data_IF_067948242939
#
_entry.id   IF_067948242939
#
_cell.length_a   1.000
_cell.length_b   1.000
_cell.length_c   1.000
_cell.angle_alpha   90.00
_cell.angle_beta   90.00
_cell.angle_gamma   90.00
#
_symmetry.space_group_name_H-M   'P 1'
#
loop_
_entity.id
_entity.type
_entity.pdbx_description
1 polymer ?
#
# COMPACT_ATOMS: atom_id res chain seq x y z
N UNK A 1 -4.60 -9.23 21.97
CA UNK A 1 -5.05 -7.97 21.27
C UNK A 1 -4.50 -7.01 22.09
N UNK A 2 -3.94 -6.04 21.22
CA UNK A 2 -3.95 -4.89 22.27
C UNK A 2 -4.76 -3.84 21.73
N UNK A 3 -6.01 -3.15 22.63
CA UNK A 3 -6.79 -2.65 22.63
C UNK A 3 -6.04 -0.81 22.14
N UNK A 4 -5.27 -0.97 22.43
CA UNK A 4 -4.66 0.22 22.14
C UNK A 4 -3.91 0.21 20.72
N UNK A 5 -3.59 -0.30 20.32
CA UNK A 5 -2.57 -0.70 19.39
C UNK A 5 -3.22 0.32 18.32
N UNK A 6 -2.39 1.04 17.51
CA UNK A 6 -2.59 2.00 16.36
C UNK A 6 -3.77 2.66 17.47
N UNK A 7 -3.40 3.38 18.00
CA UNK A 7 -4.70 4.42 18.84
C UNK A 7 -3.96 5.65 18.99
N UNK A 8 -4.51 6.67 18.47
CA UNK A 8 -3.63 8.11 18.57
C UNK A 8 -4.54 8.83 19.34
N UNK A 9 -3.93 9.69 20.44
CA UNK A 9 -4.82 10.33 21.66
C UNK A 9 -4.52 11.82 21.41
N UNK A 10 -5.66 11.98 21.21
CA UNK A 10 -5.29 13.88 20.87
C UNK A 10 -5.42 14.68 22.61
N UNK A 11 -5.84 16.00 22.13
CA UNK A 11 -6.40 16.82 23.64
C UNK A 11 -7.94 16.67 24.06
N UNK A 12 -8.18 16.18 22.60
CA UNK A 12 -10.07 16.20 22.45
C UNK A 12 -10.98 14.90 22.46
N UNK A 13 -9.89 13.64 22.67
CA UNK A 13 -10.07 12.39 22.44
C UNK A 13 -9.02 11.65 21.70
N UNK A 14 -9.48 10.33 21.03
CA UNK A 14 -9.31 9.11 20.73
C UNK A 14 -9.39 9.26 19.34
N UNK A 15 -8.78 8.52 17.94
CA UNK A 15 -8.60 7.91 17.29
C UNK A 15 -8.07 6.34 16.85
N UNK A 16 -9.56 6.08 16.19
CA UNK A 16 -9.12 4.48 15.96
C UNK A 16 -9.00 3.79 14.62
N UNK A 17 -8.56 2.68 14.24
CA UNK A 17 -9.25 2.08 12.86
C UNK A 17 -9.38 1.08 13.61
N UNK A 18 -10.73 0.19 13.25
CA UNK A 18 -11.53 -0.90 13.78
C UNK A 18 -12.73 -0.93 12.69
N UNK A 19 -12.70 -2.52 12.98
CA UNK A 19 -13.98 -3.03 12.22
C UNK A 19 -15.36 -3.42 12.21
N UNK A 20 -15.66 -2.23 13.41
CA UNK A 20 -16.68 -2.02 14.41
C UNK A 20 -17.91 -2.19 13.61
N UNK A 21 -18.84 -2.07 12.66
CA UNK A 21 -19.90 -1.52 11.96
C UNK A 21 -19.71 -2.36 10.55
N UNK A 22 -18.40 -2.34 9.99
CA UNK A 22 -18.70 -2.18 8.43
C UNK A 22 -18.07 -3.93 7.64
N UNK A 23 -17.21 -4.06 8.62
CA UNK A 23 -16.27 -5.64 8.29
C UNK A 23 -15.07 -5.12 7.71
N UNK A 24 -14.99 -3.30 7.75
CA UNK A 24 -13.84 -3.22 6.60
C UNK A 24 -13.49 -1.66 8.01
N UNK A 25 -12.03 -2.18 7.89
CA UNK A 25 -10.95 -1.05 8.98
C UNK A 25 -11.47 0.67 8.54
N UNK A 26 -12.28 1.05 9.25
CA UNK A 26 -12.50 2.47 9.24
C UNK A 26 -12.14 3.38 10.31
N UNK A 27 -11.86 4.13 10.56
CA UNK A 27 -11.48 5.49 11.14
C UNK A 27 -12.06 5.78 11.79
N UNK A 28 -12.35 6.05 13.20
CA UNK A 28 -13.20 6.54 14.52
C UNK A 28 -12.63 6.89 15.12
N UNK A 29 -13.68 8.49 15.84
CA UNK A 29 -13.35 9.04 16.88
C UNK A 29 -14.25 9.27 17.73
N UNK A 30 -13.38 9.01 19.22
CA UNK A 30 -14.04 8.85 20.37
C UNK A 30 -13.49 10.32 21.40
N UNK A 31 -14.36 10.78 21.89
CA UNK A 31 -14.26 11.66 23.03
C UNK A 31 -14.35 11.15 24.49
N UNK A 32 -13.23 11.57 25.24
CA UNK A 32 -12.68 11.46 26.39
C UNK A 32 -14.14 10.87 27.29
N UNK A 33 -15.03 11.97 27.11
CA UNK A 33 -16.13 12.30 28.24
C UNK A 33 -17.30 10.72 27.14
N UNK A 34 -17.03 10.06 26.73
CA UNK A 34 -17.90 9.19 25.61
C UNK A 34 -19.11 9.56 24.50
N UNK A 35 -19.57 11.00 24.65
CA UNK A 35 -20.43 11.72 24.12
C UNK A 35 -20.07 11.82 22.49
N UNK A 36 -19.25 11.62 22.10
CA UNK A 36 -19.04 12.20 21.11
C UNK A 36 -18.74 10.28 20.11
N UNK A 37 -19.19 9.61 19.80
CA UNK A 37 -18.44 8.18 18.73
C UNK A 37 -18.67 8.54 17.27
N UNK A 38 -17.80 8.82 16.56
CA UNK A 38 -18.13 9.06 15.49
C UNK A 38 -17.23 8.58 14.25
N UNK A 39 -17.82 7.61 13.48
CA UNK A 39 -17.45 7.25 12.32
C UNK A 39 -16.53 8.01 11.23
N UNK A 40 -15.74 8.26 10.71
CA UNK A 40 -14.71 9.08 9.63
C UNK A 40 -14.48 8.63 8.34
N UNK A 41 -14.50 7.40 8.10
CA UNK A 41 -14.31 6.78 6.69
C UNK A 41 -15.25 5.77 6.71
N UNK A 42 -15.35 5.87 4.88
CA UNK A 42 -16.05 4.57 4.32
C UNK A 42 -15.17 3.48 3.31
N UNK A 43 -16.21 2.97 2.93
CA UNK A 43 -15.53 1.62 2.09
C UNK A 43 -14.89 0.35 2.19
N UNK A 44 -13.60 0.27 1.62
CA UNK A 44 -13.24 -1.52 1.68
C UNK A 44 -12.08 -1.17 2.33
N UNK A 45 -11.68 0.13 3.37
CA UNK A 45 -10.59 -0.13 3.99
C UNK A 45 -10.02 -1.20 4.60
N UNK A 46 -8.23 -1.80 4.64
CA UNK A 46 -7.76 -2.94 5.23
C UNK A 46 -6.10 -2.12 5.09
N UNK A 47 -5.78 -2.59 6.20
CA UNK A 47 -4.09 -2.61 6.52
C UNK A 47 -4.16 -1.25 6.40
N UNK A 48 -4.92 -0.40 7.42
CA UNK A 48 -5.29 0.87 8.27
C UNK A 48 -3.96 1.86 9.12
N UNK A 49 -3.57 2.12 9.09
CA UNK A 49 -2.92 2.92 10.28
C UNK A 49 -3.10 4.10 9.91
N UNK A 50 -3.13 5.20 10.75
CA UNK A 50 -3.10 6.45 11.18
C UNK A 50 -1.98 6.83 11.41
N UNK A 51 -1.51 8.09 10.72
CA UNK A 51 0.05 8.75 10.79
C UNK A 51 -0.13 9.73 11.48
N UNK A 52 -0.84 10.83 11.11
CA UNK A 52 -0.68 12.05 11.56
C UNK A 52 -2.63 12.44 12.13
N UNK A 53 -2.65 13.26 13.26
CA UNK A 53 -3.93 13.83 13.38
C UNK A 53 -3.58 15.26 13.40
N UNK A 54 -4.30 16.54 12.49
CA UNK A 54 -4.44 17.80 12.77
C UNK A 54 -5.58 17.96 13.14
N UNK A 55 -5.39 18.21 14.29
CA UNK A 55 -6.64 18.87 15.71
C UNK A 55 -7.36 19.77 14.87
N UNK A 56 -6.87 20.51 14.70
CA UNK A 56 -6.91 22.67 14.78
C UNK A 56 -7.58 22.32 13.46
N UNK A 57 -7.33 21.76 12.02
CA UNK A 57 -8.37 21.39 10.73
C UNK A 57 -9.47 20.47 10.95
N UNK A 58 -9.17 19.36 12.08
CA UNK A 58 -10.04 18.40 11.89
C UNK A 58 -9.59 17.08 11.33
N UNK A 59 -8.38 17.42 10.17
CA UNK A 59 -8.01 16.31 9.12
C UNK A 59 -7.25 14.80 9.97
N UNK A 60 -7.40 14.05 9.64
CA UNK A 60 -6.76 12.86 10.03
C UNK A 60 -5.90 12.25 8.18
N UNK A 61 -4.71 11.69 9.05
CA UNK A 61 -3.96 10.94 7.54
C UNK A 61 -3.75 9.75 8.17
N UNK A 62 -3.66 9.45 7.49
CA UNK A 62 -3.64 7.64 7.47
C UNK A 62 -2.88 6.68 5.93
N UNK A 63 -2.35 5.84 6.68
CA UNK A 63 -2.09 4.99 5.18
C UNK A 63 -3.42 3.63 5.20
N UNK A 64 -3.57 2.76 4.08
CA UNK A 64 -4.59 1.86 3.81
C UNK A 64 -4.68 1.51 2.23
N UNK A 65 -4.48 0.01 2.61
CA UNK A 65 -5.21 -0.52 1.15
C UNK A 65 -6.81 -0.07 1.08
N UNK A 66 -7.19 1.01 -0.25
CA UNK A 66 -8.33 1.42 -0.07
C UNK A 66 -8.93 1.00 -1.85
N UNK A 67 -8.15 1.91 -2.19
CA UNK A 67 -8.76 1.50 -3.89
C UNK A 67 -7.67 0.64 -4.82
N UNK A 68 -7.21 0.08 -4.14
CA UNK A 68 -6.22 -1.16 -5.20
C UNK A 68 -5.81 -2.54 -3.90
N UNK A 69 -5.84 -3.62 -4.18
CA UNK A 69 -5.84 -4.78 -2.88
C UNK A 69 -4.26 -4.77 -2.55
N UNK A 70 -3.93 -5.12 -3.61
CA UNK A 70 -2.19 -5.19 -3.70
C UNK A 70 -1.40 -3.82 -3.33
N UNK A 71 -1.93 -2.69 -3.41
CA UNK A 71 -0.90 -0.96 -2.94
C UNK A 71 -1.67 -0.55 -1.89
N UNK A 72 -0.76 -0.01 -0.88
CA UNK A 72 -1.01 1.06 0.06
C UNK A 72 -0.84 2.26 -0.40
N UNK A 73 -1.26 3.19 -0.05
CA UNK A 73 -1.69 4.77 -0.61
C UNK A 73 -1.43 5.56 0.94
N UNK A 74 -1.05 6.71 1.03
CA UNK A 74 -1.84 7.93 2.07
C UNK A 74 -2.71 8.30 1.65
N UNK A 75 -3.92 8.59 2.22
CA UNK A 75 -5.34 9.25 2.27
C UNK A 75 -5.16 10.51 3.61
N UNK A 76 -5.56 11.00 3.40
CA UNK A 76 -6.76 12.27 4.34
C UNK A 76 -7.93 12.39 4.22
N UNK A 77 -8.73 11.75 5.24
CA UNK A 77 -10.20 12.24 5.85
C UNK A 77 -9.97 13.41 6.57
N UNK A 78 -10.57 14.74 5.78
CA UNK A 78 -11.35 16.24 6.42
C UNK A 78 -12.48 15.70 6.99
N UNK A 79 -12.66 16.66 8.56
CA UNK A 79 -13.90 16.53 9.05
C UNK A 79 -15.31 16.63 8.89
N UNK A 80 -15.05 16.92 7.40
CA UNK A 80 -16.99 16.31 6.91
C UNK A 80 -16.64 14.66 6.05
N UNK A 81 -15.87 14.23 6.54
CA UNK A 81 -15.84 12.48 5.90
C UNK A 81 -15.12 12.59 4.48
N UNK A 82 -15.02 13.32 3.99
CA UNK A 82 -14.30 13.57 2.44
C UNK A 82 -12.43 13.10 2.42
N UNK A 83 -12.31 11.54 1.77
CA UNK A 83 -11.17 11.21 1.81
C UNK A 83 -10.63 11.50 0.37
N UNK A 84 -9.66 12.26 0.49
CA UNK A 84 -8.43 12.01 -0.49
C UNK A 84 -6.95 11.80 -0.89
N UNK A 85 -6.78 11.02 -2.04
CA UNK A 85 -5.48 10.66 -1.68
C UNK A 85 -4.50 11.30 -2.06
N UNK A 86 -3.20 11.11 -1.40
CA UNK A 86 -2.25 12.09 -1.53
C UNK A 86 -1.18 11.76 -2.39
N UNK A 87 -0.55 10.41 -2.08
CA UNK A 87 0.11 9.12 -2.99
C UNK A 87 -0.09 9.28 -4.42
N UNK A 88 0.65 8.84 -5.67
CA UNK A 88 0.24 8.65 -6.55
C UNK A 88 -0.04 7.42 -6.54
N UNK A 89 -1.57 7.10 -7.44
CA UNK A 89 -2.17 5.84 -7.21
C UNK A 89 -1.36 4.46 -8.41
N UNK A 90 -0.37 4.88 -8.88
CA UNK A 90 0.45 4.17 -10.32
C UNK A 90 1.54 3.44 -8.96
N UNK A 91 1.73 3.57 -7.97
CA UNK A 91 2.72 3.20 -6.59
C UNK A 91 2.07 3.10 -5.50
N UNK A 92 2.75 1.88 -4.96
CA UNK A 92 2.78 1.37 -3.60
C UNK A 92 3.92 2.56 -2.42
N UNK A 93 2.93 2.96 -1.85
CA UNK A 93 3.73 4.14 -0.66
C UNK A 93 3.81 3.61 0.62
N UNK A 94 4.86 3.67 0.99
CA UNK A 94 5.03 3.13 2.85
C UNK A 94 6.20 4.05 3.21
N UNK A 95 5.98 3.56 4.26
CA UNK A 95 7.23 4.08 5.48
C UNK A 95 7.19 6.02 5.25
N UNK A 96 5.43 6.37 5.72
CA UNK A 96 5.15 7.78 5.63
C UNK A 96 5.26 8.30 6.72
N UNK A 97 6.03 9.25 6.47
CA UNK A 97 6.11 10.31 7.95
C UNK A 97 6.15 11.63 7.76
N UNK A 98 5.98 12.81 8.64
CA UNK A 98 5.49 13.66 8.53
C UNK A 98 6.50 14.70 9.42
N UNK A 99 6.90 16.19 8.61
CA UNK A 99 7.05 16.98 9.28
C UNK A 99 7.06 17.34 10.63
N UNK A 100 7.32 18.02 11.79
CA UNK A 100 6.42 18.18 12.56
C UNK A 100 5.49 19.58 12.22
N UNK A 101 6.14 20.66 11.32
CA UNK A 101 4.72 21.29 11.43
C UNK A 101 3.83 20.53 10.35
N UNK A 102 3.72 19.61 9.87
CA UNK A 102 2.77 19.04 9.05
C UNK A 102 3.12 19.64 7.44
N UNK A 103 3.34 20.28 6.85
CA UNK A 103 3.66 20.81 5.50
C UNK A 103 3.96 19.68 4.66
N UNK A 104 4.85 19.22 5.31
CA UNK A 104 5.91 18.13 4.33
C UNK A 104 5.26 16.57 4.63
N UNK A 105 5.60 15.27 3.80
CA UNK A 105 6.22 13.74 4.18
C UNK A 105 6.97 13.78 3.33
N UNK A 106 7.75 12.49 3.90
CA UNK A 106 8.34 11.55 3.38
C UNK A 106 7.67 10.37 3.03
N UNK A 107 7.92 9.80 2.47
CA UNK A 107 7.71 8.30 1.65
C UNK A 107 8.56 7.56 0.73
N UNK A 108 8.73 6.32 0.71
CA UNK A 108 9.11 5.28 -0.06
C UNK A 108 7.75 4.78 -1.23
N UNK A 109 8.14 4.69 -2.50
CA UNK A 109 7.10 4.13 -3.39
C UNK A 109 8.02 3.53 -4.61
N UNK A 110 7.24 2.61 -4.71
CA UNK A 110 7.81 1.58 -6.09
C UNK A 110 6.52 0.57 -6.44
N UNK A 111 6.42 0.53 -7.63
CA UNK A 111 5.66 -1.02 -8.22
C UNK A 111 6.97 -2.18 -8.71
N UNK A 112 6.17 -3.37 -9.26
CA UNK A 112 6.70 -4.25 -9.74
C UNK A 112 7.68 -4.06 -10.51
N UNK A 113 7.77 -2.77 -11.45
CA UNK A 113 8.61 -2.88 -12.58
C UNK A 113 9.53 -1.25 -12.38
N UNK A 114 9.10 -0.88 -11.07
CA UNK A 114 9.94 0.57 -10.83
C UNK A 114 10.67 0.42 -9.33
N UNK A 115 12.15 0.48 -9.32
CA UNK A 115 12.76 0.32 -7.90
C UNK A 115 12.49 1.60 -7.20
N UNK A 116 12.88 1.33 -5.65
CA UNK A 116 11.90 1.87 -4.72
C UNK A 116 12.79 3.41 -4.58
N UNK A 117 12.12 4.10 -4.42
CA UNK A 117 12.61 5.47 -4.73
C UNK A 117 11.68 6.24 -3.16
N UNK A 118 12.47 7.05 -2.30
CA UNK A 118 12.29 7.95 -1.20
C UNK A 118 11.69 9.34 -1.68
N UNK A 119 11.22 9.93 -1.89
CA UNK A 119 10.62 11.71 -1.94
C UNK A 119 9.88 12.22 -1.05
N UNK A 120 10.26 13.37 -1.12
CA UNK A 120 9.53 14.07 0.23
C UNK A 120 8.46 14.69 -0.81
N UNK A 121 7.39 15.14 -0.43
CA UNK A 121 5.87 15.33 -0.58
C UNK A 121 5.22 16.70 -0.15
N UNK A 122 4.83 17.48 -0.55
CA UNK A 122 4.11 18.76 0.18
C UNK A 122 2.48 18.39 0.72
N UNK A 123 2.13 18.25 2.06
CA UNK A 123 0.95 17.61 2.91
C UNK A 123 -0.11 18.40 1.84
N UNK A 124 -0.45 19.15 1.36
CA UNK A 124 -1.76 20.14 0.33
C UNK A 124 -2.46 19.14 -0.03
N UNK A 125 -1.89 18.33 -1.22
CA UNK A 125 -2.47 17.46 -2.05
C UNK A 125 -2.45 18.04 -3.34
N UNK A 126 -2.46 19.64 -3.73
CA UNK A 126 -2.68 19.62 -4.77
C UNK A 126 -1.88 19.42 -5.77
N UNK A 127 -0.84 19.07 -5.53
CA UNK A 127 0.45 18.21 -6.78
C UNK A 127 0.66 17.08 -6.03
N UNK A 128 -0.03 16.11 -6.35
CA UNK A 128 0.99 14.45 -5.65
C UNK A 128 2.14 13.91 -6.46
N UNK A 129 2.19 14.25 -7.80
CA UNK A 129 2.88 13.95 -8.71
C UNK A 129 4.50 14.30 -8.72
N UNK A 130 4.20 15.98 -7.71
CA UNK A 130 5.65 16.42 -7.65
C UNK A 130 6.66 16.16 -6.56
N UNK A 131 6.76 15.12 -5.60
CA UNK A 131 7.51 14.70 -4.81
C UNK A 131 8.83 14.73 -5.38
N UNK A 132 9.57 15.72 -4.25
CA UNK A 132 11.49 15.33 -4.78
C UNK A 132 11.89 14.77 -3.81
N UNK A 133 12.75 13.57 -5.18
CA UNK A 133 13.29 12.56 -5.11
C UNK A 133 14.55 12.63 -4.38
N UNK A 134 14.64 12.02 -3.01
CA UNK A 134 15.97 12.42 -2.02
C UNK A 134 16.74 11.08 -1.63
N UNK A 135 15.89 9.68 -2.25
CA UNK A 135 17.07 8.96 -2.52
C UNK A 135 16.38 7.90 -4.16
N UNK A 136 17.29 7.29 -4.73
CA UNK A 136 16.62 6.08 -6.10
C UNK A 136 17.63 4.73 -5.70
N UNK A 137 17.12 3.96 -5.43
CA UNK A 137 17.35 2.50 -4.93
C UNK A 137 17.76 1.87 -5.84
N UNK A 138 17.88 2.76 -7.40
CA UNK A 138 18.04 2.09 -8.94
C UNK A 138 19.61 2.27 -8.78
N UNK A 139 20.48 1.68 -8.74
CA UNK A 139 22.17 0.97 -9.12
C UNK A 139 22.27 1.94 -10.47
N UNK A 140 23.47 2.38 -10.73
CA UNK A 140 23.93 2.95 -11.89
C UNK A 140 23.75 1.91 -13.02
N UNK A 141 24.37 0.89 -12.74
CA UNK A 141 24.59 -0.28 -13.64
C UNK A 141 23.39 -1.24 -13.61
N UNK A 142 21.89 -0.69 -12.74
CA UNK A 142 20.80 -2.36 -13.10
C UNK A 142 20.11 -1.99 -14.46
N UNK A 143 19.78 -2.93 -15.16
CA UNK A 143 19.01 -3.67 -16.31
C UNK A 143 18.00 -4.01 -16.20
N UNK A 144 17.45 -3.49 -16.46
CA UNK A 144 15.85 -4.40 -16.18
C UNK A 144 15.79 -5.37 -16.90
N UNK A 145 16.32 -5.41 -17.94
CA UNK A 145 16.30 -6.71 -19.22
C UNK A 145 16.98 -7.94 -18.56
N UNK A 146 18.05 -7.96 -17.85
CA UNK A 146 18.75 -8.71 -17.37
C UNK A 146 18.05 -9.76 -16.32
N UNK A 147 16.55 -9.42 -15.90
CA UNK A 147 16.66 -9.83 -14.61
C UNK A 147 14.99 -10.74 -15.15
N UNK A 148 14.83 -11.20 -14.45
CA UNK A 148 13.01 -11.89 -13.99
C UNK A 148 12.11 -11.18 -13.00
N UNK A 149 11.59 -10.37 -13.93
CA UNK A 149 10.35 -9.41 -13.16
C UNK A 149 8.93 -10.16 -13.11
N UNK A 150 8.13 -9.61 -11.96
CA UNK A 150 6.99 -9.92 -11.91
C UNK A 150 6.25 -9.19 -12.46
N UNK A 151 4.90 -9.91 -13.25
CA UNK A 151 3.90 -9.16 -13.70
C UNK A 151 2.37 -8.80 -12.75
N UNK A 152 1.97 -7.99 -12.37
CA UNK A 152 0.83 -8.39 -11.20
C UNK A 152 -0.09 -8.76 -12.09
N UNK A 153 -1.25 -9.70 -11.54
CA UNK A 153 -2.60 -9.91 -12.65
C UNK A 153 -3.34 -10.02 -11.67
N UNK A 154 -5.07 -10.25 -12.37
CA UNK A 154 -5.90 -9.62 -11.54
C UNK A 154 -7.11 -11.12 -12.42
N UNK A 155 -7.21 -12.19 -11.43
CA UNK A 155 -7.78 -13.25 -11.36
C UNK A 155 -9.61 -13.08 -11.09
N UNK A 156 -10.37 -13.18 -11.74
CA UNK A 156 -11.99 -12.87 -11.29
C UNK A 156 -12.39 -14.51 -10.83
N UNK A 157 -13.41 -14.44 -9.54
CA UNK A 157 -13.26 -15.88 -8.51
C UNK A 157 -15.00 -15.98 -9.42
N UNK A 158 -15.60 -16.88 -9.49
CA UNK A 158 -17.05 -17.24 -9.61
C UNK A 158 -17.95 -16.58 -9.08
N UNK A 159 -17.75 -16.16 -7.57
CA UNK A 159 -18.48 -15.21 -6.54
C UNK A 159 -18.43 -13.68 -7.13
N UNK A 160 -17.16 -13.78 -7.58
CA UNK A 160 -16.87 -11.48 -8.47
C UNK A 160 -15.68 -11.17 -7.62
N UNK A 161 -14.96 -12.65 -7.16
CA UNK A 161 -13.76 -11.48 -6.11
C UNK A 161 -12.69 -11.07 -7.03
N UNK A 162 -11.86 -10.27 -6.94
CA UNK A 162 -10.71 -10.01 -7.59
C UNK A 162 -9.71 -10.34 -7.17
N UNK A 163 -8.70 -11.31 -7.10
CA UNK A 163 -7.61 -11.78 -6.72
C UNK A 163 -6.35 -11.12 -7.62
N UNK A 164 -5.51 -10.19 -7.00
CA UNK A 164 -4.44 -10.23 -7.36
C UNK A 164 -3.51 -11.47 -7.10
N UNK A 165 -2.45 -11.85 -7.98
CA UNK A 165 -1.24 -12.83 -8.73
C UNK A 165 0.22 -12.32 -9.09
N UNK A 166 0.76 -12.10 -8.73
CA UNK A 166 2.01 -12.18 -9.35
C UNK A 166 2.68 -13.46 -10.12
N UNK A 167 2.91 -13.01 -11.65
CA UNK A 167 3.46 -14.06 -12.11
C UNK A 167 5.01 -13.43 -12.84
N UNK A 168 5.90 -14.27 -12.78
CA UNK A 168 7.08 -14.13 -13.50
C UNK A 168 7.41 -15.04 -14.23
N UNK A 169 7.87 -15.14 -15.77
CA UNK A 169 7.66 -15.90 -16.96
C UNK A 169 9.27 -16.31 -17.17
N UNK A 170 9.67 -17.31 -17.84
CA UNK A 170 10.86 -17.90 -18.41
C UNK A 170 11.23 -16.40 -19.04
N UNK A 171 12.59 -16.66 -19.04
CA UNK A 171 13.34 -15.63 -19.98
C UNK A 171 12.82 -15.60 -21.23
N UNK A 172 12.75 -16.90 -22.14
CA UNK A 172 12.34 -16.91 -23.67
C UNK A 172 10.87 -17.11 -23.64
N UNK A 173 9.74 -16.95 -23.03
CA UNK A 173 8.74 -17.12 -23.02
C UNK A 173 7.91 -17.37 -24.57
N UNK A 174 7.14 -18.50 -24.57
CA UNK A 174 6.59 -18.36 -25.70
C UNK A 174 5.15 -19.17 -25.14
N UNK A 175 4.52 -18.47 -25.68
CA UNK A 175 2.79 -18.78 -25.27
C UNK A 175 2.07 -19.71 -26.01
N UNK A 176 2.64 -20.47 -26.96
CA UNK A 176 2.11 -21.72 -27.90
C UNK A 176 3.04 -22.65 -27.35
N UNK A 177 4.12 -22.93 -26.38
CA UNK A 177 4.58 -23.76 -25.37
C UNK A 177 4.00 -24.08 -24.06
N UNK A 178 3.82 -25.23 -23.24
CA UNK A 178 3.77 -25.36 -21.94
C UNK A 178 5.12 -25.65 -21.36
N UNK A 179 5.02 -25.41 -20.20
CA UNK A 179 5.94 -24.94 -18.86
C UNK A 179 5.54 -25.77 -18.00
N UNK A 180 6.44 -26.16 -17.15
CA UNK A 180 6.12 -26.36 -15.47
C UNK A 180 5.74 -25.08 -14.93
N UNK A 181 5.01 -25.33 -13.73
CA UNK A 181 4.48 -24.13 -13.10
C UNK A 181 4.63 -24.51 -11.31
N UNK A 182 5.73 -23.60 -10.55
CA UNK A 182 5.88 -23.02 -9.40
C UNK A 182 4.63 -22.48 -8.64
N UNK A 183 4.23 -23.09 -7.98
CA UNK A 183 2.97 -22.43 -7.58
C UNK A 183 3.18 -21.81 -5.65
N UNK A 184 3.30 -20.58 -5.24
CA UNK A 184 3.54 -20.44 -4.10
C UNK A 184 2.74 -19.27 -3.13
N UNK A 185 2.01 -19.91 -2.35
CA UNK A 185 1.20 -19.60 -1.80
C UNK A 185 1.10 -19.36 -0.03
N UNK A 186 0.54 -18.59 0.26
CA UNK A 186 0.14 -18.50 1.66
C UNK A 186 -0.90 -18.43 2.06
N UNK A 187 -1.17 -19.90 2.53
CA UNK A 187 -2.54 -20.39 3.07
C UNK A 187 -3.38 -19.83 4.42
N UNK A 188 -2.72 -19.04 5.47
CA UNK A 188 -2.85 -18.06 6.28
C UNK A 188 -3.29 -16.92 6.26
N UNK A 189 -4.47 -16.56 7.59
CA UNK A 189 -4.89 -15.32 7.38
C UNK A 189 -3.79 -13.86 7.70
N UNK A 190 -3.79 -12.89 7.50
CA UNK A 190 -3.44 -11.45 7.59
C UNK A 190 -2.13 -11.01 6.56
N UNK A 191 -1.24 -11.99 5.78
CA UNK A 191 0.02 -11.82 5.38
C UNK A 191 -0.27 -12.18 3.78
N UNK A 192 -1.18 -11.27 2.89
CA UNK A 192 -1.14 -11.30 1.84
C UNK A 192 0.41 -10.98 1.21
N UNK A 193 1.12 -12.36 0.32
CA UNK A 193 2.49 -12.42 -0.45
C UNK A 193 2.14 -10.99 -2.02
N UNK A 194 0.84 -11.34 -2.48
CA UNK A 194 1.05 -10.64 -3.51
C UNK A 194 1.12 -8.71 -3.28
N UNK A 195 2.05 -8.27 -3.57
CA UNK A 195 2.00 -6.65 -3.39
C UNK A 195 2.85 -6.03 -4.56
N UNK A 196 1.92 -5.20 -4.94
CA UNK A 196 2.23 -4.20 -6.10
C UNK A 196 3.53 -3.39 -5.83
N UNK A 197 5.02 -3.85 -5.74
CA UNK A 197 5.82 -3.06 -5.03
C UNK A 197 7.16 -3.79 -5.74
N UNK A 198 8.12 -3.09 -5.52
CA UNK A 198 9.15 -3.29 -5.85
C UNK A 198 9.88 -4.73 -4.80
N UNK A 199 10.23 -5.72 -5.61
CA UNK A 199 11.34 -6.70 -5.20
C UNK A 199 12.68 -6.90 -5.95
N UNK A 200 13.83 -6.73 -4.96
CA UNK A 200 15.12 -6.94 -5.68
C UNK A 200 14.75 -8.27 -6.67
N UNK A 201 15.80 -8.55 -7.86
CA UNK A 201 15.64 -9.26 -8.66
C UNK A 201 16.75 -10.17 -7.29
N UNK A 202 16.28 -11.72 -6.95
CA UNK A 202 16.97 -12.67 -6.57
C UNK A 202 17.27 -13.78 -7.32
N UNK A 203 18.50 -14.86 -7.02
CA UNK A 203 18.97 -15.98 -7.44
C UNK A 203 18.25 -16.63 -7.68
N UNK A 204 16.69 -16.85 -6.57
CA UNK A 204 16.02 -18.21 -6.94
C UNK A 204 14.81 -17.71 -8.08
N UNK A 205 14.15 -16.83 -8.44
CA UNK A 205 13.77 -16.10 -9.29
C UNK A 205 14.52 -15.78 -10.28
N UNK A 206 15.47 -15.91 -10.49
CA UNK A 206 16.37 -15.83 -11.71
C UNK A 206 16.27 -17.27 -12.20
N UNK A 207 16.64 -18.25 -11.05
CA UNK A 207 16.98 -19.70 -11.46
C UNK A 207 15.57 -20.48 -12.30
N UNK A 208 14.68 -20.15 -11.59
CA UNK A 208 13.39 -20.88 -11.67
C UNK A 208 13.37 -20.05 -13.31
N UNK A 209 13.20 -18.54 -13.70
CA UNK A 209 12.94 -18.25 -15.28
C UNK A 209 14.55 -18.70 -16.10
N UNK A 210 15.48 -19.05 -15.52
CA UNK A 210 16.71 -19.42 -16.51
C UNK A 210 16.48 -21.02 -16.86
N UNK A 211 15.35 -21.60 -15.94
CA UNK A 211 15.13 -22.93 -16.37
C UNK A 211 14.28 -23.41 -16.55
N UNK A 212 13.37 -22.86 -17.43
CA UNK A 212 12.02 -22.25 -17.97
C UNK A 212 10.63 -22.82 -17.25
N UNK A 213 10.91 -22.70 -15.85
CA UNK A 213 9.74 -22.26 -15.09
C UNK A 213 9.07 -21.37 -14.77
N UNK A 214 7.98 -21.00 -14.78
CA UNK A 214 6.89 -20.23 -14.35
C UNK A 214 6.52 -20.01 -13.64
N UNK A 215 6.35 -19.09 -12.70
CA UNK A 215 6.37 -19.14 -10.92
C UNK A 215 4.89 -17.94 -11.03
N UNK A 216 3.89 -18.27 -9.59
CA UNK A 216 2.96 -17.47 -9.45
C UNK A 216 2.82 -17.31 -8.31
#
# INVERSE_FOLDING_TARGET
>A
LNWFDGVVFTDRGLYMAREFETGWQQIYFLSYDGKEFRRLTDGSNWDVAIVRVDEKKGDVYFTAKRDAVAKQALYKVDKKGVVTTLTDPAYNATGVSFSPDGKWFVASYSNVTTPTKVAVFPSSGRKIRSGHVVADMQGPDYDASKYALGELVYMTTTDGFRLPGMIVYPKDFDQSKKYPVHVDIYGGPDTPLVRDRWVTPNASNQWYSDNGIIQI
#
